data_IF_991590302159
#
_entry.id   IF_991590302159
#
_cell.length_a   1.000
_cell.length_b   1.000
_cell.length_c   1.000
_cell.angle_alpha   90.00
_cell.angle_beta   90.00
_cell.angle_gamma   90.00
#
_symmetry.space_group_name_H-M   'P 1'
#
loop_
_entity.id
_entity.type
_entity.pdbx_description
1 polymer ?
#
# COMPACT_ATOMS: atom_id res chain seq x y z
N UNK A 1 5.04 -19.67 16.97
CA UNK A 1 3.99 -19.36 16.73
C UNK A 1 2.95 -20.23 15.34
N UNK A 2 1.95 -20.48 15.58
CA UNK A 2 1.01 -21.08 14.69
C UNK A 2 -0.09 -20.49 13.71
N UNK A 3 -0.22 -20.34 12.65
CA UNK A 3 -1.48 -20.03 11.85
C UNK A 3 -2.59 -20.94 11.64
N UNK A 4 -3.18 -20.96 11.97
CA UNK A 4 -4.48 -22.38 11.37
C UNK A 4 -5.75 -21.31 10.62
N UNK A 5 -6.08 -21.59 9.37
CA UNK A 5 -6.98 -21.50 8.60
C UNK A 5 -8.07 -22.74 8.75
N UNK A 6 -8.64 -22.00 9.68
CA UNK A 6 -10.13 -22.83 10.38
C UNK A 6 -11.60 -21.82 9.36
N UNK A 7 -11.85 -23.01 8.80
CA UNK A 7 -13.47 -22.71 7.97
C UNK A 7 -13.21 -21.73 6.62
N UNK A 8 -12.39 -22.39 5.86
CA UNK A 8 -12.81 -21.70 4.52
C UNK A 8 -14.30 -22.60 4.38
N UNK A 9 -15.31 -21.76 4.06
CA UNK A 9 -16.58 -22.07 3.29
C UNK A 9 -16.79 -22.30 2.10
N UNK A 10 -16.73 -22.59 1.20
CA UNK A 10 -17.13 -22.43 0.19
C UNK A 10 -18.52 -22.53 -0.32
N UNK A 11 -18.76 -21.89 -1.68
CA UNK A 11 -19.97 -22.20 -1.98
C UNK A 11 -19.62 -23.12 -2.78
N UNK A 12 -21.09 -24.23 -2.41
CA UNK A 12 -21.11 -25.50 -3.34
C UNK A 12 -21.32 -25.52 -4.90
N UNK A 13 -21.51 -24.06 -5.07
CA UNK A 13 -22.13 -23.96 -7.01
C UNK A 13 -20.56 -23.23 -7.66
N UNK A 14 -20.16 -22.36 -6.63
CA UNK A 14 -19.24 -21.64 -7.12
C UNK A 14 -17.25 -21.99 -7.03
N UNK A 15 -17.68 -22.81 -5.94
CA UNK A 15 -16.29 -23.06 -5.79
C UNK A 15 -15.53 -22.12 -4.93
N UNK A 16 -16.17 -20.69 -4.70
CA UNK A 16 -15.47 -19.25 -4.01
C UNK A 16 -15.42 -19.56 -2.48
N UNK A 17 -14.87 -18.81 -1.89
CA UNK A 17 -14.68 -18.82 0.01
C UNK A 17 -15.73 -17.81 -0.01
N UNK A 18 -17.21 -17.86 1.06
CA UNK A 18 -17.67 -16.80 1.40
C UNK A 18 -16.95 -16.56 2.70
N UNK A 19 -15.82 -17.06 3.16
CA UNK A 19 -15.43 -16.87 4.83
C UNK A 19 -13.78 -17.02 4.90
N UNK A 20 -13.20 -16.25 5.02
CA UNK A 20 -11.70 -17.38 5.88
C UNK A 20 -11.43 -16.49 7.03
N UNK A 21 -11.27 -17.53 7.82
CA UNK A 21 -10.81 -17.40 9.03
C UNK A 21 -9.34 -17.49 9.43
N UNK A 22 -8.48 -16.35 9.56
CA UNK A 22 -7.61 -16.47 10.38
C UNK A 22 -7.35 -16.61 11.58
N UNK A 23 -7.11 -17.72 12.04
CA UNK A 23 -6.70 -17.71 13.38
C UNK A 23 -4.95 -17.70 14.12
N UNK A 24 -4.29 -17.14 14.45
CA UNK A 24 -3.27 -17.30 15.00
C UNK A 24 -2.76 -17.36 17.11
N UNK A 25 -1.70 -18.25 16.91
CA UNK A 25 -1.63 -18.95 17.93
C UNK A 25 -0.23 -18.56 18.22
N UNK A 26 0.21 -18.47 19.91
CA UNK A 26 1.31 -18.56 20.40
C UNK A 26 1.77 -19.80 21.39
N UNK A 27 2.55 -20.32 21.56
CA UNK A 27 3.25 -21.39 22.14
C UNK A 27 3.67 -20.85 23.58
N UNK A 28 3.40 -21.51 24.49
CA UNK A 28 4.07 -21.43 25.76
C UNK A 28 5.69 -21.60 25.88
N UNK A 29 6.19 -20.78 26.43
CA UNK A 29 7.72 -20.73 26.84
C UNK A 29 7.67 -21.69 27.74
N UNK A 30 7.21 -22.30 28.68
CA UNK A 30 6.73 -23.30 29.68
C UNK A 30 6.55 -24.86 29.06
N UNK A 31 5.75 -24.80 27.87
CA UNK A 31 5.31 -25.80 27.62
C UNK A 31 5.00 -25.68 26.55
N UNK A 32 5.76 -26.64 25.39
CA UNK A 32 5.45 -26.84 24.04
C UNK A 32 4.34 -27.20 23.28
N UNK A 33 3.66 -27.85 24.13
CA UNK A 33 2.01 -28.21 23.71
C UNK A 33 1.04 -27.07 23.93
N UNK A 34 1.22 -25.93 24.49
CA UNK A 34 0.07 -25.39 25.30
C UNK A 34 0.31 -24.05 24.02
N UNK A 35 -1.07 -24.16 23.20
CA UNK A 35 -1.03 -23.08 22.24
C UNK A 35 -1.89 -22.20 22.84
N UNK A 36 -1.93 -20.67 22.76
CA UNK A 36 -2.98 -19.74 23.28
C UNK A 36 -2.97 -19.13 21.84
N UNK A 37 -4.25 -19.07 21.44
CA UNK A 37 -4.64 -18.09 20.61
C UNK A 37 -4.38 -16.78 20.98
N UNK A 38 -3.59 -16.09 19.92
CA UNK A 38 -3.40 -14.11 20.36
C UNK A 38 -4.55 -13.19 19.56
N UNK A 39 -4.38 -13.76 18.49
CA UNK A 39 -5.22 -13.36 17.36
C UNK A 39 -6.38 -14.01 16.55
N UNK A 40 -7.60 -13.25 15.77
CA UNK A 40 -8.58 -13.79 15.47
C UNK A 40 -9.31 -13.02 13.69
N UNK A 41 -8.55 -13.31 13.32
CA UNK A 41 -9.25 -12.61 12.28
C UNK A 41 -10.09 -13.32 11.08
N UNK A 42 -11.70 -12.84 11.25
CA UNK A 42 -12.34 -13.27 10.45
C UNK A 42 -12.51 -12.09 8.72
N UNK A 43 -12.70 -12.50 7.66
CA UNK A 43 -12.76 -11.78 6.54
C UNK A 43 -13.64 -12.08 5.86
N UNK A 44 -14.96 -11.43 5.94
CA UNK A 44 -15.90 -12.12 4.81
C UNK A 44 -15.71 -11.47 3.61
N UNK A 45 -16.70 -12.07 2.40
CA UNK A 45 -16.53 -11.40 1.06
C UNK A 45 -16.78 -9.91 1.17
N UNK A 46 -15.86 -9.16 0.52
CA UNK A 46 -16.23 -7.85 0.26
C UNK A 46 -16.85 -7.73 -1.27
N UNK A 47 -16.29 -8.39 -2.17
CA UNK A 47 -16.55 -7.92 -3.24
C UNK A 47 -15.62 -9.10 -4.07
N UNK A 48 -16.65 -9.51 -5.14
CA UNK A 48 -15.54 -9.77 -6.73
C UNK A 48 -14.93 -9.14 -6.80
N UNK A 49 -13.48 -9.39 -8.04
CA UNK A 49 -12.66 -8.61 -8.49
C UNK A 49 -13.01 -9.09 -10.10
N UNK A 50 -13.01 -8.56 -11.32
CA UNK A 50 -12.94 -8.82 -12.69
C UNK A 50 -12.11 -9.72 -13.06
N UNK A 51 -10.39 -10.16 -12.13
CA UNK A 51 -9.72 -10.96 -12.47
C UNK A 51 -8.77 -10.96 -11.55
N UNK A 52 -7.56 -11.84 -11.00
CA UNK A 52 -6.17 -11.65 -10.50
C UNK A 52 -5.34 -10.60 -11.19
N UNK A 53 -4.27 -11.53 -11.01
CA UNK A 53 -3.15 -10.97 -11.30
C UNK A 53 -3.05 -10.63 -13.02
N UNK A 54 -3.92 -12.00 -13.49
CA UNK A 54 -3.88 -12.55 -15.01
C UNK A 54 -5.26 -12.54 -15.12
N UNK A 55 -5.55 -12.02 -16.45
CA UNK A 55 -6.83 -12.08 -16.73
C UNK A 55 -7.98 -13.65 -16.64
N UNK A 56 -7.49 -15.21 -16.55
CA UNK A 56 -8.07 -15.88 -16.24
C UNK A 56 -8.12 -16.59 -14.86
N UNK A 57 -7.11 -15.40 -13.84
CA UNK A 57 -6.93 -15.84 -12.58
C UNK A 57 -8.87 -15.37 -12.01
N UNK A 58 -9.59 -16.12 -11.51
CA UNK A 58 -10.37 -15.16 -10.23
C UNK A 58 -9.81 -14.51 -9.18
N UNK A 59 -10.68 -13.56 -8.94
CA UNK A 59 -10.04 -13.03 -7.55
C UNK A 59 -11.10 -12.39 -6.58
N UNK A 60 -10.97 -11.58 -5.63
CA UNK A 60 -11.85 -11.33 -4.71
C UNK A 60 -11.09 -10.55 -3.68
N UNK A 61 -11.56 -9.62 -3.02
CA UNK A 61 -11.26 -9.07 -2.11
C UNK A 61 -12.25 -9.13 -1.23
N UNK A 62 -11.50 -9.62 0.39
CA UNK A 62 -12.12 -9.55 1.57
C UNK A 62 -12.10 -8.65 2.56
N UNK A 63 -12.60 -8.29 3.02
CA UNK A 63 -12.74 -6.92 4.10
C UNK A 63 -12.57 -7.58 5.69
N UNK A 64 -11.19 -6.66 6.69
CA UNK A 64 -11.28 -6.95 7.56
C UNK A 64 -12.02 -6.50 8.90
N UNK A 65 -12.80 -5.85 9.57
CA UNK A 65 -12.96 -5.08 10.64
C UNK A 65 -11.49 -3.87 10.86
N UNK A 66 -10.80 -4.58 11.02
CA UNK A 66 -9.51 -4.07 11.19
C UNK A 66 -9.20 -3.32 9.72
N UNK A 67 -9.52 -3.35 8.39
CA UNK A 67 -9.35 -2.67 7.42
C UNK A 67 -9.08 -0.91 7.63
N UNK A 68 -7.80 -0.21 6.56
CA UNK A 68 -7.91 1.20 6.62
C UNK A 68 -8.88 1.24 5.71
N UNK A 69 -9.59 2.26 6.36
CA UNK A 69 -10.60 3.66 5.47
C UNK A 69 -10.18 4.12 4.44
N UNK A 70 -10.59 4.04 3.55
CA UNK A 70 -10.77 4.67 2.11
C UNK A 70 -12.10 4.15 1.31
N UNK A 71 -12.09 5.27 0.16
CA UNK A 71 -13.50 5.87 -0.77
C UNK A 71 -12.72 5.60 -2.06
N UNK A 72 -13.58 5.49 -3.00
CA UNK A 72 -13.03 5.19 -4.49
C UNK A 72 -14.35 6.40 -4.79
N UNK A 73 -13.69 7.48 -4.97
CA UNK A 73 -14.48 8.92 -5.28
C UNK A 73 -14.98 9.28 -6.94
N UNK A 74 -14.41 8.78 -6.91
CA UNK A 74 -14.27 8.39 -8.56
C UNK A 74 -13.94 8.03 -9.54
N UNK A 75 -14.49 6.87 -10.80
CA UNK A 75 -14.11 6.14 -11.83
C UNK A 75 -14.40 4.86 -10.78
N UNK A 76 -14.50 3.73 -11.62
CA UNK A 76 -14.65 1.94 -11.32
C UNK A 76 -13.70 1.56 -10.59
N UNK A 77 -14.27 1.02 -9.70
CA UNK A 77 -13.60 -0.27 -8.75
C UNK A 77 -12.60 -0.56 -8.63
N UNK A 78 -11.25 -0.53 -7.53
CA UNK A 78 -10.20 -1.00 -8.32
C UNK A 78 -10.12 -2.71 -8.43
N UNK A 79 -9.05 -2.96 -9.38
CA UNK A 79 -8.51 -4.50 -9.40
C UNK A 79 -7.56 -4.60 -8.96
N UNK A 80 -7.14 -6.07 -8.80
CA UNK A 80 -7.03 -7.10 -8.20
C UNK A 80 -4.67 -6.01 -7.97
N UNK A 81 -4.80 -5.97 -9.48
CA UNK A 81 -3.65 -5.09 -10.01
C UNK A 81 -3.05 -3.75 -9.42
N UNK A 82 -4.23 -3.14 -9.42
CA UNK A 82 -4.45 -1.37 -8.69
C UNK A 82 -4.80 -1.52 -7.57
N UNK A 83 -5.22 -2.44 -6.48
CA UNK A 83 -5.24 -2.79 -5.12
C UNK A 83 -3.73 -2.81 -4.60
N UNK A 84 -3.02 -3.95 -5.57
CA UNK A 84 -1.55 -4.10 -4.93
C UNK A 84 -0.88 -2.93 -5.08
N UNK A 85 -1.13 -1.96 -6.43
CA UNK A 85 -0.19 -1.00 -6.48
C UNK A 85 -0.63 0.40 -5.43
N UNK A 86 -1.79 0.37 -4.87
CA UNK A 86 -3.01 1.78 -3.85
C UNK A 86 -1.96 0.72 -2.46
N UNK A 87 -1.42 -0.19 -2.04
CA UNK A 87 -1.19 -0.73 -1.58
C UNK A 87 0.18 -0.32 -0.70
N UNK A 88 1.62 -0.47 -1.96
CA UNK A 88 2.24 -0.60 -2.18
C UNK A 88 2.91 1.56 -1.91
N UNK A 89 1.66 2.06 -2.62
CA UNK A 89 2.14 3.57 -2.62
C UNK A 89 1.72 4.06 -1.43
N UNK A 90 0.90 3.43 -0.82
CA UNK A 90 0.25 3.92 0.65
C UNK A 90 1.37 4.12 1.49
N UNK A 91 1.89 2.46 1.80
CA UNK A 91 3.39 1.91 2.01
C UNK A 91 4.56 2.91 2.55
N UNK A 92 4.59 3.47 1.28
CA UNK A 92 5.78 4.21 1.04
C UNK A 92 5.54 5.74 1.09
N UNK A 93 4.60 6.46 0.76
CA UNK A 93 3.67 7.71 1.28
C UNK A 93 3.38 7.64 2.71
N UNK A 94 3.44 6.68 3.53
CA UNK A 94 3.16 6.81 5.03
C UNK A 94 4.24 6.82 5.69
N UNK A 95 5.88 6.73 5.42
CA UNK A 95 6.86 6.97 5.94
C UNK A 95 7.21 8.25 5.89
N UNK A 96 6.40 8.78 5.13
CA UNK A 96 6.46 10.39 4.70
C UNK A 96 5.52 11.07 5.30
N UNK A 97 4.78 10.72 5.80
CA UNK A 97 2.90 11.47 6.38
C UNK A 97 3.87 12.82 6.60
N UNK A 98 4.44 13.20 7.44
CA UNK A 98 4.87 14.35 8.02
C UNK A 98 4.86 16.24 6.97
N UNK A 99 6.08 15.13 5.87
CA UNK A 99 6.16 15.71 4.53
C UNK A 99 5.91 15.61 3.44
N UNK A 100 5.46 16.10 2.31
CA UNK A 100 5.47 16.16 0.79
C UNK A 100 6.42 15.79 0.48
N UNK A 101 5.48 14.38 0.04
CA UNK A 101 6.06 13.52 -0.30
C UNK A 101 4.70 12.70 -1.45
N UNK A 102 5.72 12.39 -2.79
CA UNK A 102 4.69 11.44 -3.93
C UNK A 102 5.40 10.30 -4.19
N UNK A 103 5.15 9.39 -4.52
CA UNK A 103 5.59 7.88 -4.58
C UNK A 103 4.54 7.48 -5.99
N UNK A 104 5.20 6.94 -6.91
CA UNK A 104 4.48 6.34 -8.32
C UNK A 104 4.94 5.12 -8.41
N UNK A 105 4.28 4.12 -8.74
CA UNK A 105 4.11 2.25 -8.14
C UNK A 105 3.69 2.02 -9.45
N UNK A 106 4.04 0.97 -10.22
CA UNK A 106 3.54 0.02 -11.52
C UNK A 106 4.07 -1.39 -11.28
N UNK A 107 3.17 -2.31 -11.29
CA UNK A 107 3.39 -3.76 -11.13
C UNK A 107 3.94 -3.89 -9.36
N UNK A 108 3.21 -3.20 -8.21
CA UNK A 108 4.08 -3.63 -7.12
C UNK A 108 5.54 -2.85 -7.28
N UNK A 109 6.35 -2.21 -7.82
CA UNK A 109 7.61 -2.03 -7.88
C UNK A 109 7.40 0.10 -7.94
N UNK A 110 8.05 0.35 -6.63
CA UNK A 110 8.03 1.83 -7.59
C UNK A 110 9.08 2.09 -8.51
N UNK A 111 8.65 3.26 -9.34
CA UNK A 111 8.93 3.67 -10.28
C UNK A 111 9.80 5.21 -10.45
N UNK A 112 8.98 5.68 -9.10
CA UNK A 112 9.67 7.00 -8.81
C UNK A 112 8.90 7.57 -7.42
N UNK A 113 10.55 8.09 -5.90
CA UNK A 113 9.50 8.55 -5.15
C UNK A 113 10.42 9.62 -5.03
N UNK A 114 9.93 10.57 -4.39
CA UNK A 114 9.96 12.17 -4.03
C UNK A 114 9.97 12.96 -3.18
N UNK A 115 10.65 13.66 -2.34
CA UNK A 115 10.25 14.96 -1.36
C UNK A 115 10.27 16.06 -2.10
N UNK A 116 9.25 17.00 -1.75
CA UNK A 116 9.65 18.62 -2.35
C UNK A 116 9.32 19.33 -1.26
N UNK A 117 9.60 20.50 -1.39
CA UNK A 117 8.81 22.05 -0.57
C UNK A 117 7.46 22.25 -0.43
N UNK A 118 6.50 21.80 -2.16
CA UNK A 118 5.42 21.48 -2.15
C UNK A 118 4.94 20.38 -2.85
N UNK A 119 3.71 19.87 -2.69
CA UNK A 119 3.48 18.59 -3.51
C UNK A 119 3.40 18.76 -5.02
N UNK A 120 3.76 19.73 -5.59
CA UNK A 120 3.86 19.99 -6.85
C UNK A 120 5.50 19.46 -6.92
N UNK A 121 5.93 20.32 -6.46
CA UNK A 121 7.51 19.81 -6.39
C UNK A 121 7.56 18.45 -6.37
N UNK A 122 7.29 17.49 -5.52
CA UNK A 122 7.52 16.43 -4.72
C UNK A 122 7.07 15.16 -6.06
N UNK A 123 5.68 15.82 -6.64
CA UNK A 123 5.80 14.99 -8.13
C UNK A 123 6.09 15.34 -8.97
N UNK A 124 6.96 16.36 -9.47
CA UNK A 124 7.57 16.95 -10.53
C UNK A 124 8.70 15.97 -10.15
N UNK A 125 9.75 15.72 -9.86
CA UNK A 125 10.73 14.55 -8.93
C UNK A 125 10.44 13.58 -9.58
N UNK A 126 9.16 12.86 -8.74
CA UNK A 126 8.67 12.08 -8.63
C UNK A 126 8.34 11.15 -10.02
N UNK A 127 7.86 11.70 -10.68
CA UNK A 127 8.17 11.67 -12.49
C UNK A 127 8.97 11.43 -13.58
N UNK A 128 10.02 12.36 -12.74
CA UNK A 128 11.23 13.04 -13.31
C UNK A 128 12.22 11.75 -13.01
N UNK A 129 12.31 10.70 -11.95
CA UNK A 129 12.87 9.80 -11.79
C UNK A 129 12.81 8.48 -12.53
N UNK A 130 11.22 8.35 -13.54
CA UNK A 130 11.14 7.50 -14.84
C UNK A 130 9.70 7.80 -15.31
N UNK A 131 10.42 8.81 -16.48
CA UNK A 131 8.60 9.42 -16.91
C UNK A 131 8.35 7.80 -17.80
N UNK A 132 8.87 7.18 -18.39
CA UNK A 132 8.42 5.83 -18.99
C UNK A 132 7.67 4.91 -18.01
N UNK A 133 8.36 4.17 -17.18
CA UNK A 133 7.54 4.16 -16.02
C UNK A 133 6.83 4.16 -14.91
N UNK A 134 6.73 5.77 -15.12
CA UNK A 134 5.18 5.86 -14.71
C UNK A 134 3.77 5.85 -15.55
N UNK A 135 3.87 5.93 -16.82
CA UNK A 135 2.64 5.55 -17.43
C UNK A 135 1.96 4.20 -17.19
N UNK A 136 0.25 4.54 -16.82
CA UNK A 136 -0.44 3.73 -16.44
C UNK A 136 -0.06 3.34 -14.84
N UNK A 137 0.43 3.79 -13.84
CA UNK A 137 1.02 3.88 -12.45
C UNK A 137 -0.06 3.88 -11.88
N UNK A 138 0.12 3.85 -10.70
CA UNK A 138 -0.54 4.50 -9.59
C UNK A 138 -0.06 5.33 -8.45
N UNK A 139 -0.79 6.61 -8.36
CA UNK A 139 0.20 7.75 -7.73
C UNK A 139 -0.48 8.01 -6.44
N UNK A 140 1.04 7.51 -5.70
CA UNK A 140 0.28 8.11 -3.94
C UNK A 140 0.89 9.53 -3.50
N UNK A 141 0.14 10.00 -2.71
CA UNK A 141 0.33 11.60 -2.31
C UNK A 141 0.06 11.75 -0.83
N UNK A 142 1.30 11.79 0.20
CA UNK A 142 0.94 12.28 1.70
C UNK A 142 0.59 13.80 1.86
N UNK A 143 0.48 14.59 0.96
CA UNK A 143 -0.45 15.44 1.45
C UNK A 143 -1.94 15.56 0.35
N UNK A 144 -2.65 16.76 0.90
CA UNK A 144 -3.96 16.88 -0.23
C UNK A 144 -3.48 17.22 -1.73
N UNK A 145 -4.04 17.08 -2.61
CA UNK A 145 -3.99 17.02 -4.28
C UNK A 145 -4.51 18.95 -4.38
N UNK A 146 -3.35 19.66 -4.56
CA UNK A 146 -4.01 20.99 -5.43
C UNK A 146 -4.05 20.41 -7.07
N UNK A 147 -4.38 22.19 -7.44
CA UNK A 147 -4.69 22.38 -8.94
C UNK A 147 -4.08 21.79 -9.77
N UNK A 148 -2.68 22.21 -9.86
CA UNK A 148 -1.30 22.42 -10.32
C UNK A 148 -1.10 20.74 -10.42
N UNK A 149 -1.11 20.18 -9.45
CA UNK A 149 -0.83 19.07 -9.46
C UNK A 149 -1.91 17.98 -10.51
N UNK A 150 -3.53 18.38 -10.28
CA UNK A 150 -4.20 17.94 -11.03
C UNK A 150 -4.35 18.24 -12.38
N UNK A 151 -3.78 19.33 -13.07
CA UNK A 151 -3.50 19.69 -14.05
C UNK A 151 -1.99 18.64 -14.83
N UNK A 152 -1.19 18.60 -14.19
CA UNK A 152 -0.23 17.41 -14.60
C UNK A 152 -0.92 15.83 -14.40
N UNK A 153 -1.80 15.50 -13.65
CA UNK A 153 -2.06 14.20 -13.52
C UNK A 153 -2.94 14.14 -14.87
N UNK A 154 -3.88 14.87 -15.49
CA UNK A 154 -4.84 15.03 -16.25
C UNK A 154 -3.89 15.15 -18.12
N UNK A 155 -2.72 15.82 -17.84
CA UNK A 155 -2.02 15.30 -19.20
C UNK A 155 -0.95 14.13 -19.61
N UNK A 156 -1.41 13.17 -18.38
CA UNK A 156 -0.88 12.06 -18.41
C UNK A 156 -1.35 10.88 -18.48
N UNK A 157 -1.16 9.63 -18.63
CA UNK A 157 -1.67 8.33 -18.81
C UNK A 157 -1.80 7.62 -17.21
N UNK A 158 -2.35 8.11 -16.21
CA UNK A 158 -2.20 7.46 -14.74
C UNK A 158 -3.87 6.66 -14.54
N UNK A 159 -3.71 5.53 -14.23
CA UNK A 159 -4.25 4.69 -13.67
C UNK A 159 -5.39 5.03 -12.35
N UNK A 160 -4.75 5.48 -11.21
CA UNK A 160 -4.98 5.53 -10.02
C UNK A 160 -4.36 6.94 -9.18
N UNK A 161 -4.89 7.21 -8.59
CA UNK A 161 -4.24 8.23 -7.84
C UNK A 161 -5.45 8.23 -6.33
N UNK A 162 -4.30 7.84 -5.19
CA UNK A 162 -4.63 7.95 -3.65
C UNK A 162 -4.13 9.41 -3.06
N UNK A 163 -4.99 9.38 -2.10
CA UNK A 163 -4.35 10.99 -1.46
C UNK A 163 -5.24 10.98 -0.05
N UNK A 164 -4.94 11.85 1.03
CA UNK A 164 -5.45 11.96 1.85
C UNK A 164 -6.77 12.89 1.92
N UNK A 165 -6.32 13.60 0.89
CA UNK A 165 -7.31 14.46 0.78
C UNK A 165 -7.82 15.60 -1.29
N UNK A 166 -8.28 15.82 -1.59
CA UNK A 166 -8.38 16.85 -2.54
C UNK A 166 -8.84 18.51 -2.81
N UNK A 167 -8.26 19.27 -3.36
CA UNK A 167 -8.87 20.49 -3.55
C UNK A 167 -9.84 20.58 -4.24
N UNK A 168 -11.22 20.84 -4.72
CA UNK A 168 -12.63 21.20 -4.75
C UNK A 168 -12.17 20.84 -6.19
N UNK A 169 -11.80 21.97 -7.12
CA UNK A 169 -11.69 22.48 -8.00
C UNK A 169 -10.26 21.94 -8.91
N UNK A 170 -9.16 20.73 -8.03
CA UNK A 170 -8.58 19.79 -8.32
C UNK A 170 -9.39 18.55 -8.70
N UNK A 171 -10.16 18.44 -7.95
CA UNK A 171 -11.19 17.06 -7.67
C UNK A 171 -12.28 17.26 -9.23
N UNK A 172 -12.89 18.75 -9.35
CA UNK A 172 -13.05 18.56 -10.78
C UNK A 172 -12.54 18.40 -11.59
N UNK A 173 -11.73 18.67 -11.74
CA UNK A 173 -10.53 18.85 -12.90
C UNK A 173 -10.11 17.06 -13.01
N UNK A 174 -9.33 16.31 -12.36
CA UNK A 174 -9.51 14.99 -11.93
C UNK A 174 -10.80 14.54 -12.55
N UNK A 175 -11.98 14.53 -12.15
CA UNK A 175 -13.31 13.65 -12.85
C UNK A 175 -13.53 13.82 -14.33
N UNK A 176 -12.43 14.79 -14.91
CA UNK A 176 -12.61 14.98 -16.53
C UNK A 176 -11.98 13.75 -17.00
N UNK A 177 -11.06 13.41 -16.22
CA UNK A 177 -10.45 11.78 -16.93
C UNK A 177 -10.83 10.49 -16.34
N UNK A 178 -11.70 10.03 -17.34
CA UNK A 178 -12.69 9.30 -17.74
C UNK A 178 -11.88 7.58 -16.74
N UNK A 179 -10.66 7.90 -17.05
CA UNK A 179 -9.97 6.29 -17.02
C UNK A 179 -9.02 6.46 -16.06
N UNK A 180 -9.18 7.37 -15.23
CA UNK A 180 -8.96 7.69 -13.93
C UNK A 180 -9.61 7.29 -12.78
N UNK A 181 -9.13 6.56 -11.20
CA UNK A 181 -9.75 6.20 -10.65
C UNK A 181 -9.15 7.03 -9.44
N UNK A 182 -9.81 7.89 -8.66
CA UNK A 182 -9.76 8.81 -7.76
C UNK A 182 -10.24 8.26 -6.19
N UNK A 183 -9.18 7.83 -5.58
CA UNK A 183 -8.81 7.23 -4.00
C UNK A 183 -8.77 7.97 -3.10
N UNK A 184 -9.79 8.56 -1.98
CA UNK A 184 -9.51 9.17 -0.63
C UNK A 184 -9.41 8.37 0.25
N UNK A 185 -8.13 8.48 0.85
CA UNK A 185 -7.71 7.80 1.82
C UNK A 185 -8.34 8.66 3.42
N UNK A 186 -8.97 7.74 3.89
CA UNK A 186 -10.02 8.60 5.55
C UNK A 186 -9.08 7.75 6.28
N UNK A 187 -8.22 7.27 6.41
CA UNK A 187 -7.19 6.77 7.46
C UNK A 187 -6.39 7.75 7.34
N UNK A 188 -5.57 8.37 8.68
CA UNK A 188 -4.14 8.97 8.67
C UNK A 188 -2.97 8.53 8.46
N UNK A 189 -2.41 9.18 7.48
CA UNK A 189 -1.35 8.16 6.59
C UNK A 189 -0.65 7.58 7.79
N UNK A 190 0.05 8.88 9.22
CA UNK A 190 0.85 8.30 10.17
C UNK A 190 -0.08 7.30 11.07
N UNK A 191 -1.11 6.25 10.78
CA UNK A 191 -1.35 5.07 11.36
C UNK A 191 -1.70 4.04 10.31
N UNK A 192 -1.21 4.27 9.36
CA UNK A 192 -1.74 3.48 8.18
C UNK A 192 -0.89 2.26 8.26
N UNK A 193 0.69 1.86 9.15
CA UNK A 193 1.57 1.14 9.46
C UNK A 193 0.37 -0.05 10.31
N UNK A 194 -0.05 0.63 11.11
CA UNK A 194 -0.63 -0.24 12.51
C UNK A 194 -1.97 -0.73 11.93
N UNK A 195 -2.44 -1.07 10.97
CA UNK A 195 -3.39 -1.86 9.86
C UNK A 195 -2.42 -2.76 9.99
N UNK A 196 -1.03 -3.05 8.88
CA UNK A 196 -0.18 -4.05 8.42
C UNK A 196 0.14 -5.24 9.54
N UNK A 197 -0.09 -5.90 10.17
CA UNK A 197 -0.12 -6.84 11.18
C UNK A 197 0.87 -8.00 10.45
N UNK A 198 0.73 -8.90 9.84
CA UNK A 198 1.49 -10.18 9.18
C UNK A 198 0.94 -10.42 7.78
N UNK A 199 2.42 -10.45 7.46
CA UNK A 199 2.38 -11.10 5.73
C UNK A 199 2.29 -12.78 6.06
N UNK A 200 1.47 -13.54 5.28
CA UNK A 200 0.29 -14.59 4.89
C UNK A 200 1.02 -15.38 3.49
N UNK A 201 2.37 -16.41 3.27
CA UNK A 201 1.88 -16.59 1.98
C UNK A 201 1.65 -18.40 1.63
N UNK A 202 0.72 -18.40 1.20
CA UNK A 202 0.17 -19.91 1.15
C UNK A 202 1.22 -20.36 0.20
N UNK A 203 1.95 -21.54 0.41
CA UNK A 203 2.53 -22.08 -0.57
C UNK A 203 2.04 -24.16 -0.94
N UNK A 204 2.78 -24.66 -1.80
CA UNK A 204 2.34 -26.24 -1.74
C UNK A 204 2.98 -26.61 -0.68
N UNK A 205 4.20 -26.53 -0.16
CA UNK A 205 4.87 -26.98 0.84
C UNK A 205 4.73 -26.45 2.01
N UNK A 206 3.04 -25.57 2.29
CA UNK A 206 2.84 -25.10 3.72
C UNK A 206 2.62 -23.89 3.98
N UNK A 207 1.98 -22.72 5.36
CA UNK A 207 2.00 -21.58 4.75
C UNK A 207 3.03 -20.58 5.53
N UNK A 208 3.90 -19.89 5.14
CA UNK A 208 4.78 -19.04 5.32
C UNK A 208 3.83 -17.65 6.36
N UNK A 209 4.40 -17.37 7.38
CA UNK A 209 3.91 -16.20 8.09
C UNK A 209 5.09 -15.39 8.70
N UNK A 210 4.66 -14.23 8.50
CA UNK A 210 6.12 -13.23 9.21
C UNK A 210 5.40 -12.11 9.73
N UNK A 211 5.84 -11.14 10.10
CA UNK A 211 5.36 -9.73 10.68
C UNK A 211 6.21 -8.70 9.55
N UNK A 212 4.94 -8.11 9.73
CA UNK A 212 5.23 -6.73 8.65
C UNK A 212 6.53 -6.16 9.24
N UNK A 213 7.05 -5.60 8.21
CA UNK A 213 8.33 -4.58 8.68
C UNK A 213 8.09 -3.66 9.17
N UNK A 214 8.29 -3.20 10.40
CA UNK A 214 7.89 -1.60 11.07
C UNK A 214 9.47 -1.23 11.69
N UNK A 215 10.55 -1.45 11.23
CA UNK A 215 11.90 -1.12 11.73
C UNK A 215 11.53 0.48 11.28
N UNK A 216 12.03 1.29 12.12
CA UNK A 216 12.68 2.97 12.24
C UNK A 216 13.88 3.21 11.93
N UNK A 217 14.36 3.63 10.60
CA UNK A 217 15.82 4.05 10.77
C UNK A 217 15.99 5.51 10.51
N UNK A 218 16.54 6.21 11.56
CA UNK A 218 17.31 7.63 11.77
C UNK A 218 18.36 7.74 11.66
N UNK A 219 18.70 8.84 11.35
CA UNK A 219 20.35 9.41 11.40
C UNK A 219 20.96 8.58 12.23
N UNK A 220 20.89 8.40 13.32
CA UNK A 220 21.95 8.01 14.45
C UNK A 220 21.43 6.78 14.71
N UNK A 221 20.95 5.91 13.81
CA UNK A 221 21.26 4.65 13.73
C UNK A 221 22.41 3.84 12.89
N UNK A 222 22.84 4.82 12.17
CA UNK A 222 24.22 4.37 11.15
C UNK A 222 25.20 4.42 12.00
N UNK A 223 25.78 3.51 11.82
CA UNK A 223 27.37 2.79 12.56
C UNK A 223 28.21 3.10 11.13
N UNK A 224 28.98 3.86 10.67
CA UNK A 224 30.23 4.02 9.67
C UNK A 224 30.91 3.18 10.09
N UNK A 225 31.19 2.40 9.17
CA UNK A 225 32.12 1.70 9.31
C UNK A 225 33.71 1.31 8.08
N UNK A 226 33.15 2.43 7.17
CA UNK A 226 34.28 2.87 5.79
C UNK A 226 35.20 3.80 6.35
N UNK A 227 36.12 3.69 5.94
CA UNK A 227 37.65 4.85 6.10
C UNK A 227 36.84 6.38 5.68
N UNK A 228 36.27 6.47 4.53
CA UNK A 228 35.53 7.79 4.12
C UNK A 228 34.31 7.80 4.79
N UNK A 229 34.15 8.99 5.54
CA UNK A 229 32.79 9.07 6.31
C UNK A 229 31.85 9.93 5.57
N UNK A 230 30.42 9.59 5.71
CA UNK A 230 29.37 10.21 4.53
C UNK A 230 29.19 12.00 5.20
N UNK A 231 28.88 12.37 3.92
CA UNK A 231 28.38 13.96 4.66
C UNK A 231 26.78 14.11 5.02
N UNK A 232 26.17 14.83 6.06
CA UNK A 232 25.38 14.68 6.44
C UNK A 232 24.18 14.67 5.10
N UNK A 233 24.45 15.68 4.54
CA UNK A 233 23.14 14.86 3.49
C UNK A 233 23.17 13.56 2.63
N UNK A 234 24.44 13.25 2.80
CA UNK A 234 24.42 11.54 2.27
C UNK A 234 24.14 10.59 3.33
N UNK A 235 24.07 10.89 4.71
CA UNK A 235 23.39 10.06 5.53
C UNK A 235 21.60 10.52 5.29
N UNK A 236 21.38 11.82 5.03
CA UNK A 236 19.98 11.88 4.88
C UNK A 236 19.52 11.08 3.95
N UNK A 237 19.84 11.33 2.70
CA UNK A 237 19.65 10.14 1.48
C UNK A 237 19.45 8.58 1.49
N UNK A 238 20.34 8.53 2.74
CA UNK A 238 20.55 6.84 2.97
C UNK A 238 19.24 6.42 3.87
N UNK A 239 18.55 7.69 4.84
CA UNK A 239 17.41 7.53 5.42
C UNK A 239 16.31 7.09 4.83
N UNK A 240 16.29 8.01 3.48
CA UNK A 240 15.10 8.08 2.42
C UNK A 240 15.18 7.27 2.03
N UNK A 241 16.56 6.83 1.45
CA UNK A 241 16.41 5.50 0.35
C UNK A 241 16.13 3.99 1.31
N UNK A 242 16.57 3.71 2.80
CA UNK A 242 15.58 2.87 3.27
C UNK A 242 14.42 2.96 3.45
N UNK A 243 13.52 4.00 3.46
CA UNK A 243 12.19 4.18 3.90
C UNK A 243 11.39 3.74 2.63
N UNK A 244 12.50 3.97 1.33
CA UNK A 244 11.40 3.66 0.14
C UNK A 244 11.45 1.99 -0.34
#
# INVERSE_FOLDING_TARGET
>A
MKTFYDNVKYDDEVGMAKRINVRVFENSNENPNDWFKIDEYEYGTFRELKYGENPQQAAELFKSPQMVNYEVIDGKELSYNEMNNVVEVTNIVSEFYDVNAVAIVQHSMPCGVALGRTIEEAYNKAFDCDPIASFFGTIGFSKKIDVEVAKHINSMAVKVVIAPDFEEEALKLLRTNLFLKIVKLNTPLKHFKSYMHKIVKITPFGTLVQDFNKSELSAQSFRIVTKNKPTKEQIEDGVFAWKV
#
